data_IF_027647527820
#
_entry.id   IF_027647527820
#
_cell.length_a   1.000
_cell.length_b   1.000
_cell.length_c   1.000
_cell.angle_alpha   90.00
_cell.angle_beta   90.00
_cell.angle_gamma   90.00
#
_symmetry.space_group_name_H-M   'P 1'
#
loop_
_entity.id
_entity.type
_entity.pdbx_description
1 polymer ?
#
# COMPACT_ATOMS: atom_id res chain seq x y z
N UNK A 1 -58.02 24.52 -92.49
CA UNK A 1 -58.30 23.12 -92.17
C UNK A 1 -57.27 22.81 -91.30
N UNK A 2 -56.56 22.55 -90.11
CA UNK A 2 -55.79 22.91 -89.05
C UNK A 2 -55.84 21.34 -88.79
N UNK A 3 -54.77 20.43 -88.96
CA UNK A 3 -54.11 18.78 -88.24
C UNK A 3 -53.84 18.93 -87.07
N UNK A 4 -54.27 18.26 -85.98
CA UNK A 4 -53.34 18.05 -84.34
C UNK A 4 -52.48 17.07 -84.68
N UNK A 5 -51.67 17.39 -83.82
CA UNK A 5 -50.40 16.82 -83.76
C UNK A 5 -50.72 15.80 -82.57
N UNK A 6 -49.76 14.37 -82.67
CA UNK A 6 -49.91 13.00 -81.61
C UNK A 6 -49.23 13.74 -80.70
N UNK A 7 -48.95 13.43 -79.79
CA UNK A 7 -48.07 13.02 -78.54
C UNK A 7 -47.11 12.67 -78.19
N UNK A 8 -45.66 13.22 -78.33
CA UNK A 8 -44.70 12.38 -77.96
C UNK A 8 -44.63 11.14 -76.93
N UNK A 9 -44.58 10.06 -77.55
CA UNK A 9 -44.57 8.99 -75.72
C UNK A 9 -43.16 9.65 -75.21
N UNK A 10 -42.96 9.64 -74.02
CA UNK A 10 -41.83 9.54 -72.63
C UNK A 10 -41.55 7.96 -72.58
N UNK A 11 -40.37 7.93 -73.12
CA UNK A 11 -39.02 6.61 -72.75
C UNK A 11 -38.93 6.92 -71.55
N UNK A 12 -39.87 5.96 -71.13
CA UNK A 12 -38.96 5.68 -69.75
C UNK A 12 -37.52 5.30 -69.47
N UNK A 13 -36.40 5.74 -68.78
CA UNK A 13 -34.99 5.44 -68.87
C UNK A 13 -35.19 3.54 -67.87
N UNK A 14 -34.40 2.94 -68.80
CA UNK A 14 -34.47 1.83 -68.19
C UNK A 14 -33.56 1.91 -67.28
N UNK A 15 -33.99 1.24 -65.92
CA UNK A 15 -33.37 1.28 -64.52
C UNK A 15 -32.34 0.23 -64.30
N UNK A 16 -32.17 -0.84 -65.09
CA UNK A 16 -30.70 -1.70 -64.92
C UNK A 16 -29.80 -1.59 -64.78
N UNK A 17 -29.25 -0.46 -64.99
CA UNK A 17 -27.55 0.40 -65.33
C UNK A 17 -27.46 1.13 -63.73
N UNK A 18 -28.35 1.40 -62.70
CA UNK A 18 -27.92 2.05 -61.11
C UNK A 18 -28.00 1.23 -59.93
N UNK A 19 -28.05 -0.25 -60.14
CA UNK A 19 -28.75 -0.65 -59.02
C UNK A 19 -27.42 -1.90 -58.81
N UNK A 20 -26.11 -1.87 -59.33
CA UNK A 20 -24.84 -2.18 -59.12
C UNK A 20 -23.92 -1.18 -58.35
N UNK A 21 -23.85 -0.45 -58.54
CA UNK A 21 -23.14 1.18 -57.48
C UNK A 21 -24.05 1.25 -56.58
N UNK A 22 -25.97 0.87 -56.41
CA UNK A 22 -26.36 1.00 -55.36
C UNK A 22 -26.17 -0.30 -54.21
N UNK A 23 -25.79 -1.76 -54.74
CA UNK A 23 -25.56 -2.09 -54.21
C UNK A 23 -23.82 -2.36 -53.36
N UNK A 24 -23.13 -2.16 -54.60
CA UNK A 24 -21.68 -1.79 -53.61
C UNK A 24 -21.74 -0.48 -52.59
N UNK A 25 -22.39 0.02 -52.62
CA UNK A 25 -22.83 1.07 -51.75
C UNK A 25 -23.17 0.52 -50.05
N UNK A 26 -24.29 -0.10 -51.02
CA UNK A 26 -25.13 -1.13 -49.05
C UNK A 26 -24.12 -1.62 -48.49
N UNK A 27 -23.11 -2.61 -49.55
CA UNK A 27 -22.23 -3.65 -48.82
C UNK A 27 -21.50 -2.78 -48.07
N UNK A 28 -20.20 -2.27 -48.55
CA UNK A 28 -19.27 -1.37 -47.76
C UNK A 28 -20.25 -0.56 -46.96
N UNK A 29 -20.97 0.19 -46.77
CA UNK A 29 -22.21 0.70 -45.98
C UNK A 29 -22.32 -0.10 -44.83
N UNK A 30 -22.51 -1.35 -45.11
CA UNK A 30 -22.71 -2.71 -43.65
C UNK A 30 -21.67 -3.40 -43.34
N UNK A 31 -20.37 -3.27 -44.13
CA UNK A 31 -19.14 -3.66 -43.96
C UNK A 31 -18.55 -2.52 -42.73
N UNK A 32 -18.79 -1.28 -43.36
CA UNK A 32 -18.05 0.01 -42.47
C UNK A 32 -18.64 -0.08 -40.57
N UNK A 33 -20.36 -0.02 -40.89
CA UNK A 33 -20.92 -0.48 -39.62
C UNK A 33 -20.49 -1.55 -38.86
N UNK A 34 -20.91 -2.63 -39.16
CA UNK A 34 -20.05 -3.42 -38.42
C UNK A 34 -18.27 -3.64 -38.26
N UNK A 35 -17.63 -3.22 -39.00
CA UNK A 35 -16.51 -2.58 -38.26
C UNK A 35 -16.70 -1.16 -36.99
N UNK A 36 -17.12 -0.55 -36.79
CA UNK A 36 -17.76 0.74 -36.43
C UNK A 36 -18.17 -0.41 -34.92
N UNK A 37 -19.31 -0.98 -35.40
CA UNK A 37 -19.74 -1.55 -34.38
C UNK A 37 -19.04 -2.49 -33.18
N UNK A 38 -18.47 -3.61 -34.28
CA UNK A 38 -16.94 -4.33 -33.22
C UNK A 38 -16.07 -3.42 -32.46
N UNK A 39 -15.87 -2.36 -32.96
CA UNK A 39 -14.60 -1.30 -32.65
C UNK A 39 -15.29 -0.52 -30.94
N UNK A 40 -16.78 -0.21 -31.53
CA UNK A 40 -17.63 0.29 -30.02
C UNK A 40 -17.57 -0.24 -29.03
N UNK A 41 -17.49 -2.07 -29.89
CA UNK A 41 -17.48 -2.92 -28.58
C UNK A 41 -16.58 -3.14 -27.69
N UNK A 42 -15.44 -3.24 -29.02
CA UNK A 42 -13.94 -3.53 -27.95
C UNK A 42 -13.70 -2.30 -27.39
N UNK A 43 -14.49 -1.23 -28.09
CA UNK A 43 -14.13 0.25 -27.07
C UNK A 43 -14.39 -0.03 -25.88
N UNK A 44 -15.75 0.08 -25.60
CA UNK A 44 -16.63 -0.47 -24.37
C UNK A 44 -16.69 -1.75 -23.51
N UNK A 45 -15.93 -2.72 -23.79
CA UNK A 45 -15.17 -3.82 -23.45
C UNK A 45 -13.57 -3.59 -22.69
N UNK A 46 -13.39 -2.77 -23.43
CA UNK A 46 -11.73 -2.30 -22.69
C UNK A 46 -11.93 -0.83 -21.67
N UNK A 47 -12.67 -0.16 -21.93
CA UNK A 47 -13.23 1.05 -20.74
C UNK A 47 -13.76 0.43 -19.50
N UNK A 48 -13.96 -0.65 -19.46
CA UNK A 48 -13.73 -1.46 -18.06
C UNK A 48 -12.80 -1.58 -17.30
N UNK A 49 -11.81 -1.60 -18.11
CA UNK A 49 -10.61 -1.69 -17.51
C UNK A 49 -9.32 -0.41 -17.62
N UNK A 50 -9.67 0.32 -18.13
CA UNK A 50 -8.76 1.55 -18.27
C UNK A 50 -8.97 2.55 -18.34
N UNK A 51 -10.06 3.19 -17.24
CA UNK A 51 -10.18 4.57 -15.96
C UNK A 51 -9.90 3.95 -14.89
N UNK A 52 -9.42 3.77 -14.24
CA UNK A 52 -9.51 4.00 -12.83
C UNK A 52 -10.20 5.49 -12.38
N UNK A 53 -11.67 5.18 -12.51
CA UNK A 53 -12.98 6.25 -12.72
C UNK A 53 -12.56 6.75 -10.88
N UNK A 54 -11.79 5.79 -10.19
CA UNK A 54 -11.42 6.12 -8.87
C UNK A 54 -9.73 5.73 -8.63
N UNK A 55 -8.93 6.08 -8.36
CA UNK A 55 -7.42 5.96 -8.03
C UNK A 55 -7.69 5.34 -6.42
N UNK A 56 -9.29 5.35 -5.95
CA UNK A 56 -9.52 4.72 -4.51
C UNK A 56 -9.83 3.08 -5.03
N UNK A 57 -10.70 2.72 -6.00
CA UNK A 57 -10.78 1.39 -6.06
C UNK A 57 -9.50 0.60 -6.58
N UNK A 58 -8.38 1.75 -7.29
CA UNK A 58 -7.27 0.66 -7.63
C UNK A 58 -6.73 0.26 -6.73
N UNK A 59 -6.76 1.64 -5.06
CA UNK A 59 -5.98 1.21 -4.14
C UNK A 59 -6.52 0.12 -3.01
N UNK A 60 -8.01 0.15 -3.09
CA UNK A 60 -8.92 -0.78 -2.55
C UNK A 60 -8.45 -2.27 -2.99
N UNK A 61 -9.02 -2.51 -4.45
CA UNK A 61 -8.59 -3.90 -5.08
C UNK A 61 -7.36 -4.41 -4.96
N UNK A 62 -6.07 -3.36 -4.46
CA UNK A 62 -4.39 -3.87 -4.16
C UNK A 62 -4.56 -3.69 -2.81
N UNK A 63 -5.43 -3.46 -1.71
CA UNK A 63 -5.39 -3.58 -0.32
C UNK A 63 -5.92 -5.04 -0.31
N UNK A 64 -7.08 -4.99 -0.63
CA UNK A 64 -8.04 -6.65 -0.95
C UNK A 64 -7.06 -7.51 -1.00
N UNK A 65 -6.56 -7.20 -2.02
CA UNK A 65 -5.51 -8.71 -2.73
C UNK A 65 -3.71 -8.79 -1.55
N UNK A 66 -3.32 -7.47 -1.04
CA UNK A 66 -2.97 -7.76 0.06
C UNK A 66 -3.10 -8.29 1.33
N UNK A 67 -4.05 -7.81 1.58
CA UNK A 67 -5.29 -8.78 3.16
C UNK A 67 -5.17 -9.93 2.27
N UNK A 68 -5.94 -10.69 1.55
CA UNK A 68 -5.57 -11.88 1.35
C UNK A 68 -4.59 -12.65 0.63
N UNK A 69 -3.97 -12.28 0.35
CA UNK A 69 -2.10 -12.89 0.40
C UNK A 69 -1.12 -13.17 1.54
N UNK A 70 -1.99 -12.06 2.44
CA UNK A 70 -1.38 -12.48 4.17
C UNK A 70 -1.90 -13.32 4.87
N UNK A 71 -3.33 -13.21 4.80
CA UNK A 71 -4.06 -14.28 5.45
C UNK A 71 -3.57 -15.86 5.07
N UNK A 72 -3.47 -16.02 3.36
CA UNK A 72 -2.78 -17.30 2.88
C UNK A 72 -1.76 -17.42 3.26
N UNK A 73 -0.29 -16.39 3.46
CA UNK A 73 0.91 -16.66 3.94
C UNK A 73 0.60 -17.07 5.25
N UNK A 74 -0.60 -16.61 6.71
CA UNK A 74 -0.25 -17.30 7.69
C UNK A 74 -0.90 -18.16 7.97
N UNK A 75 -1.77 -18.89 6.85
CA UNK A 75 -2.32 -19.88 7.02
C UNK A 75 -1.46 -20.94 6.64
N UNK A 76 -0.31 -20.62 5.27
CA UNK A 76 0.89 -21.57 5.14
C UNK A 76 1.54 -21.70 6.17
N UNK A 77 1.99 -20.68 7.09
CA UNK A 77 2.65 -20.54 8.27
C UNK A 77 2.20 -21.71 9.26
N UNK A 78 1.02 -21.26 9.77
CA UNK A 78 0.51 -22.57 10.56
C UNK A 78 0.53 -24.15 10.42
N UNK A 79 0.29 -23.84 8.96
CA UNK A 79 0.49 -25.34 8.41
C UNK A 79 1.99 -25.85 8.58
N UNK A 80 3.01 -25.16 8.39
CA UNK A 80 4.35 -25.61 8.18
C UNK A 80 4.86 -25.78 9.79
N UNK A 81 3.81 -25.26 10.72
CA UNK A 81 4.37 -24.94 12.10
C UNK A 81 3.66 -26.47 12.66
N UNK A 82 2.46 -26.91 12.03
CA UNK A 82 1.86 -27.98 12.38
C UNK A 82 3.01 -29.24 12.14
N UNK A 83 2.98 -29.37 10.63
CA UNK A 83 4.34 -30.38 10.42
C UNK A 83 5.56 -30.59 10.40
N UNK A 84 5.63 -29.13 11.32
CA UNK A 84 7.11 -28.97 12.30
C UNK A 84 6.96 -29.54 13.31
N UNK A 85 5.76 -29.52 13.95
CA UNK A 85 5.69 -29.87 15.35
C UNK A 85 5.12 -31.76 15.06
N UNK A 86 5.16 -32.12 14.09
CA UNK A 86 5.13 -33.61 13.76
C UNK A 86 6.03 -34.53 13.22
N UNK A 87 7.01 -33.52 12.47
CA UNK A 87 8.06 -34.64 11.98
C UNK A 87 9.03 -34.85 13.21
N UNK A 88 9.75 -36.03 12.86
CA UNK A 88 10.44 -36.62 13.66
C UNK A 88 12.02 -35.45 13.74
N UNK A 89 12.45 -34.74 14.85
CA UNK A 89 13.36 -33.55 14.69
C UNK A 89 14.36 -34.35 15.50
N UNK A 90 15.47 -34.05 15.65
CA UNK A 90 16.50 -34.15 16.43
C UNK A 90 15.87 -33.29 17.87
N UNK A 91 16.86 -33.89 18.82
CA UNK A 91 16.30 -33.66 20.13
C UNK A 91 15.52 -32.01 20.05
N UNK A 92 14.56 -32.02 20.83
CA UNK A 92 13.64 -31.09 20.82
C UNK A 92 13.94 -29.95 21.44
N UNK A 93 14.88 -28.82 20.81
CA UNK A 93 15.23 -27.53 21.04
C UNK A 93 14.20 -27.09 22.47
N UNK A 94 15.05 -26.39 23.28
CA UNK A 94 14.25 -25.51 24.55
C UNK A 94 13.30 -24.67 24.53
N UNK A 95 12.08 -25.25 24.82
CA UNK A 95 11.02 -24.47 23.88
C UNK A 95 10.94 -22.64 24.83
N UNK A 96 12.02 -22.99 25.74
CA UNK A 96 12.31 -21.10 26.44
C UNK A 96 12.80 -20.82 25.85
N UNK A 97 13.85 -21.17 25.39
CA UNK A 97 15.16 -20.63 24.33
C UNK A 97 14.08 -20.09 23.00
N UNK A 98 13.61 -21.04 22.48
CA UNK A 98 12.58 -20.89 21.02
C UNK A 98 11.82 -19.80 21.31
N UNK A 99 11.47 -19.57 22.25
CA UNK A 99 10.25 -18.81 22.87
C UNK A 99 10.94 -17.09 22.81
N UNK A 100 12.38 -17.01 23.71
CA UNK A 100 13.10 -15.89 23.76
C UNK A 100 13.74 -15.35 22.53
N UNK A 101 14.25 -16.24 21.38
CA UNK A 101 14.85 -15.88 20.21
C UNK A 101 13.28 -15.72 19.49
N UNK A 102 12.56 -16.75 19.36
CA UNK A 102 11.24 -15.60 18.57
C UNK A 102 10.83 -13.83 18.99
N UNK A 103 11.12 -13.79 20.19
CA UNK A 103 10.61 -12.43 20.89
C UNK A 103 12.07 -11.31 20.51
N UNK A 104 13.24 -12.32 20.63
CA UNK A 104 14.20 -11.18 19.90
C UNK A 104 13.84 -10.79 18.63
N UNK A 105 13.93 -11.58 17.51
CA UNK A 105 13.40 -11.41 16.61
C UNK A 105 12.01 -11.04 16.01
N UNK A 106 11.42 -11.05 17.02
CA UNK A 106 9.85 -10.18 16.74
C UNK A 106 8.54 -11.25 16.13
N UNK A 107 9.07 -12.42 16.28
CA UNK A 107 7.91 -13.59 15.77
C UNK A 107 6.47 -14.36 16.88
N UNK A 108 7.14 -13.72 17.78
CA UNK A 108 6.40 -13.35 19.35
C UNK A 108 5.70 -12.38 19.45
N UNK A 109 4.08 -12.45 19.74
CA UNK A 109 3.66 -11.34 20.26
C UNK A 109 4.31 -10.84 21.31
N UNK A 110 4.09 -9.82 22.02
CA UNK A 110 4.69 -9.10 23.54
C UNK A 110 4.01 -8.47 23.94
N UNK A 111 3.45 -7.84 24.88
CA UNK A 111 3.59 -6.72 25.63
C UNK A 111 3.64 -6.51 26.88
N UNK A 112 3.13 -4.63 27.51
CA UNK A 112 4.00 -4.13 28.36
C UNK A 112 3.98 -2.45 28.66
N UNK A 113 4.35 -1.92 29.33
CA UNK A 113 4.13 -0.33 29.93
C UNK A 113 5.03 -0.14 28.48
N UNK A 114 4.43 1.40 28.22
CA UNK A 114 5.15 1.97 26.96
C UNK A 114 5.02 3.15 27.12
N UNK A 115 5.34 3.33 25.57
CA UNK A 115 5.01 5.16 24.55
C UNK A 115 3.70 4.59 23.67
N UNK A 116 3.06 5.27 23.60
CA UNK A 116 2.09 5.51 22.09
C UNK A 116 2.19 6.80 21.89
N UNK A 117 3.29 7.44 20.50
CA UNK A 117 3.51 8.26 19.64
C UNK A 117 2.67 8.23 18.47
N UNK A 118 2.35 9.74 18.30
CA UNK A 118 1.14 10.08 17.04
C UNK A 118 2.29 11.31 16.40
N UNK A 119 2.27 10.90 15.18
CA UNK A 119 2.66 11.78 13.97
C UNK A 119 1.29 12.32 13.35
N UNK A 120 1.14 13.69 13.37
CA UNK A 120 -0.29 13.94 12.17
C UNK A 120 0.33 15.35 11.31
N UNK A 121 -0.58 15.21 10.22
CA UNK A 121 -0.01 16.54 9.49
C UNK A 121 -0.66 17.60 9.75
N UNK A 122 -0.55 18.82 9.50
CA UNK A 122 -0.52 20.10 9.70
C UNK A 122 -1.91 20.65 8.86
N UNK A 123 -2.61 21.75 9.92
CA UNK A 123 -3.61 21.87 8.85
C UNK A 123 -4.05 22.20 7.59
N UNK A 124 -4.33 21.87 6.41
CA UNK A 124 -4.00 22.53 5.09
C UNK A 124 -4.08 24.25 4.86
N UNK A 125 -4.76 24.59 5.38
CA UNK A 125 -4.98 26.27 6.35
C UNK A 125 -3.66 26.80 6.28
N UNK A 126 -2.57 26.26 6.85
CA UNK A 126 -1.35 26.80 6.86
C UNK A 126 -0.54 26.74 6.32
N UNK A 127 -1.05 26.79 4.87
CA UNK A 127 -0.28 26.77 3.31
C UNK A 127 -0.08 28.40 3.29
N UNK A 128 -0.72 29.39 4.14
CA UNK A 128 -1.33 30.76 4.20
C UNK A 128 0.43 31.30 4.78
N UNK A 129 1.22 30.69 5.44
CA UNK A 129 2.00 31.01 6.94
C UNK A 129 3.29 31.51 5.59
N UNK A 130 3.74 32.72 5.39
CA UNK A 130 4.79 33.07 4.10
C UNK A 130 6.38 31.96 4.67
N UNK A 131 6.37 31.50 3.74
CA UNK A 131 7.65 30.51 2.89
C UNK A 131 7.39 29.14 3.33
N UNK A 132 6.25 29.20 3.45
CA UNK A 132 5.81 27.16 3.83
C UNK A 132 4.95 26.89 2.71
N UNK A 133 5.75 25.56 1.93
CA UNK A 133 5.31 24.99 1.20
C UNK A 133 4.13 23.42 1.44
N UNK A 134 3.38 23.23 0.46
CA UNK A 134 2.47 22.17 0.52
C UNK A 134 3.25 20.77 1.18
N UNK A 135 4.72 20.46 0.81
CA UNK A 135 5.83 19.76 1.34
C UNK A 135 5.51 19.90 2.84
N UNK A 136 5.76 20.78 3.86
CA UNK A 136 6.28 21.35 4.78
C UNK A 136 5.52 21.12 5.64
N UNK A 137 3.91 21.08 5.24
CA UNK A 137 2.50 20.24 5.90
C UNK A 137 2.41 19.01 6.29
N UNK A 138 2.98 17.99 6.00
CA UNK A 138 2.77 16.89 5.49
C UNK A 138 4.22 16.03 6.44
N UNK A 139 3.72 15.17 7.30
CA UNK A 139 4.94 13.45 8.12
C UNK A 139 5.71 13.07 7.04
N UNK A 140 6.79 13.41 6.97
CA UNK A 140 7.80 12.54 6.48
C UNK A 140 8.56 11.55 6.72
N UNK A 141 8.76 10.15 6.20
CA UNK A 141 9.56 9.27 5.94
C UNK A 141 10.47 9.50 7.41
N UNK A 142 11.56 10.31 7.18
CA UNK A 142 12.31 10.88 7.95
C UNK A 142 12.75 11.37 9.64
N UNK A 143 11.05 11.66 9.57
CA UNK A 143 10.50 12.02 11.00
C UNK A 143 9.79 10.67 11.75
N UNK A 144 9.15 9.87 10.91
CA UNK A 144 9.13 8.96 11.54
C UNK A 144 10.20 7.85 11.93
N UNK A 145 11.02 8.03 10.62
CA UNK A 145 12.34 7.50 11.25
C UNK A 145 13.12 7.84 12.31
N UNK A 146 13.04 9.21 13.02
CA UNK A 146 13.93 9.71 13.86
C UNK A 146 13.10 9.34 14.91
N UNK A 147 11.66 9.20 14.85
CA UNK A 147 11.61 8.78 16.32
C UNK A 147 11.47 7.46 16.74
N UNK A 148 11.06 6.45 15.35
CA UNK A 148 11.73 5.30 15.58
C UNK A 148 12.92 4.86 16.17
N UNK A 149 14.14 5.57 15.87
CA UNK A 149 15.63 5.32 15.95
C UNK A 149 15.78 6.04 17.24
N UNK A 150 14.81 7.17 17.55
CA UNK A 150 15.07 7.63 19.04
C UNK A 150 14.08 6.37 20.02
N UNK A 151 13.31 5.77 19.74
CA UNK A 151 12.62 4.92 20.79
C UNK A 151 13.51 3.89 21.05
N UNK A 152 14.18 2.89 19.52
CA UNK A 152 15.56 2.14 19.98
C UNK A 152 16.51 2.47 21.19
N UNK A 153 16.77 3.67 20.38
CA UNK A 153 17.62 3.77 21.16
C UNK A 153 17.66 4.35 22.88
N UNK A 154 16.53 4.47 22.83
CA UNK A 154 15.60 4.89 24.35
C UNK A 154 15.45 3.62 25.52
N UNK A 155 15.47 1.97 24.59
CA UNK A 155 15.61 0.95 25.00
C UNK A 155 14.36 0.26 24.79
N UNK A 156 13.56 0.77 23.81
CA UNK A 156 12.86 -0.25 23.50
C UNK A 156 13.09 -1.65 23.20
N UNK A 157 11.83 -2.77 23.60
CA UNK A 157 12.47 -3.91 23.72
C UNK A 157 11.08 -4.23 21.95
N UNK A 158 10.32 -3.87 21.95
CA UNK A 158 8.83 -4.23 20.66
C UNK A 158 8.97 -2.60 20.35
N UNK A 159 7.95 -2.73 19.16
CA UNK A 159 7.56 -1.64 18.06
C UNK A 159 6.60 -1.88 17.44
N UNK A 160 5.76 -1.44 17.06
CA UNK A 160 4.42 -1.15 15.86
C UNK A 160 4.50 -0.01 15.26
N UNK A 161 4.50 0.10 14.04
CA UNK A 161 4.04 1.50 13.13
C UNK A 161 2.71 0.88 12.40
N UNK A 162 1.68 1.90 12.89
CA UNK A 162 -0.09 2.04 12.62
C UNK A 162 -0.13 0.04 12.82
N UNK A 163 -0.17 -0.14 14.17
CA UNK A 163 0.05 -1.60 14.71
C UNK A 163 0.74 -2.56 13.98
N UNK A 164 1.69 -2.57 12.54
CA UNK A 164 2.41 -3.39 12.11
C UNK A 164 3.66 -3.58 12.83
N UNK A 165 4.41 -4.94 13.81
CA UNK A 165 5.24 -4.84 13.78
C UNK A 165 6.88 -4.71 13.59
N UNK A 166 7.46 -3.72 13.78
CA UNK A 166 8.90 -3.01 13.48
C UNK A 166 9.68 -4.40 13.98
N UNK A 167 10.43 -4.52 12.85
CA UNK A 167 11.73 -5.49 13.32
C UNK A 167 13.13 -5.04 12.18
N UNK A 168 14.10 -5.28 12.87
CA UNK A 168 15.04 -4.31 11.95
C UNK A 168 15.53 -4.66 10.35
N UNK A 169 14.65 -5.40 9.89
CA UNK A 169 14.80 -5.49 8.54
C UNK A 169 13.19 -5.28 8.13
N UNK A 170 11.94 -4.35 8.45
CA UNK A 170 11.35 -3.51 8.70
C UNK A 170 11.44 -2.22 6.96
N UNK A 171 11.39 -2.54 6.55
CA UNK A 171 11.55 -0.88 5.47
C UNK A 171 10.26 -0.20 5.26
N UNK A 172 10.10 0.91 5.55
CA UNK A 172 9.08 1.87 5.41
C UNK A 172 9.13 2.91 4.47
N UNK A 173 8.38 3.22 3.27
CA UNK A 173 8.54 4.41 2.55
C UNK A 173 7.00 5.05 2.28
N UNK A 174 7.01 6.71 2.03
CA UNK A 174 6.43 7.93 1.85
C UNK A 174 6.02 7.66 0.43
N UNK A 175 5.43 7.86 -0.35
CA UNK A 175 4.61 8.45 -1.18
C UNK A 175 4.04 9.42 -1.47
N UNK A 176 4.53 11.15 -1.44
CA UNK A 176 3.32 11.62 -1.32
C UNK A 176 3.46 11.52 0.53
N UNK A 177 1.91 11.80 0.83
CA UNK A 177 1.59 11.66 2.51
C UNK A 177 0.90 10.23 2.89
N UNK A 178 1.63 9.40 2.11
CA UNK A 178 1.27 8.40 2.03
C UNK A 178 2.34 6.80 2.59
N UNK A 179 2.22 6.10 3.51
CA UNK A 179 3.57 5.59 4.19
C UNK A 179 2.65 4.21 3.43
N UNK A 180 4.25 3.24 2.71
CA UNK A 180 4.25 1.71 2.88
C UNK A 180 4.92 1.05 3.68
N UNK A 181 4.21 0.07 4.75
CA UNK A 181 4.93 -0.89 5.11
C UNK A 181 4.42 -2.07 4.56
N UNK A 182 5.58 -3.38 5.10
CA UNK A 182 4.70 -4.79 4.74
C UNK A 182 3.93 -4.77 3.56
N UNK A 183 4.06 -3.61 2.74
CA UNK A 183 2.71 -3.91 1.58
C UNK A 183 1.40 -3.09 1.53
N UNK A 184 0.98 -2.87 3.13
CA UNK A 184 0.42 -2.57 3.68
C UNK A 184 0.57 -0.72 3.10
N UNK A 185 -0.64 0.08 3.19
CA UNK A 185 -0.69 1.42 2.77
C UNK A 185 -1.70 2.26 3.48
N UNK A 186 -0.93 3.58 4.88
CA UNK A 186 -1.23 4.55 5.43
C UNK A 186 -1.12 5.44 5.29
N UNK A 187 -2.45 6.15 5.76
CA UNK A 187 -2.18 7.75 5.62
C UNK A 187 -2.39 7.88 7.33
N UNK A 188 -1.67 9.51 7.57
CA UNK A 188 -1.59 10.33 8.75
C UNK A 188 -3.48 9.73 9.40
N UNK A 189 -3.27 10.15 10.51
CA UNK A 189 -2.03 10.20 11.48
C UNK A 189 -1.46 8.82 12.33
N UNK A 190 -0.17 8.74 12.33
CA UNK A 190 0.91 7.48 12.01
C UNK A 190 1.08 7.93 13.39
N UNK A 191 0.78 6.24 13.48
CA UNK A 191 0.72 5.91 15.33
C UNK A 191 1.91 4.97 15.39
N UNK A 192 3.18 5.28 16.46
CA UNK A 192 4.23 4.79 16.82
C UNK A 192 3.99 4.30 18.40
N UNK A 193 3.52 2.42 18.55
CA UNK A 193 3.59 2.10 20.16
C UNK A 193 5.05 1.54 20.14
N UNK A 194 5.74 1.38 21.22
CA UNK A 194 6.52 1.15 21.87
C UNK A 194 6.86 0.69 23.22
N UNK A 195 7.15 -0.57 23.39
CA UNK A 195 7.26 -1.45 24.63
C UNK A 195 8.64 -1.10 25.29
N UNK A 196 8.68 -0.80 26.65
CA UNK A 196 10.13 0.08 27.30
C UNK A 196 9.92 0.79 28.30
N UNK A 197 10.62 0.84 29.04
CA UNK A 197 10.88 1.79 30.55
C UNK A 197 10.17 3.36 29.74
N UNK A 198 8.96 4.03 30.25
CA UNK A 198 7.85 5.00 29.44
C UNK A 198 9.45 6.14 29.60
N UNK A 199 9.99 6.07 30.90
CA UNK A 199 10.54 7.66 31.39
C UNK A 199 11.78 7.55 30.42
N UNK A 200 12.37 6.34 30.24
CA UNK A 200 13.82 6.47 29.71
C UNK A 200 13.49 6.51 27.93
N UNK A 201 12.27 6.19 27.58
CA UNK A 201 11.91 6.13 26.10
C UNK A 201 12.00 7.83 25.68
N UNK A 202 10.88 8.24 26.91
CA UNK A 202 10.41 9.72 26.85
C UNK A 202 11.75 10.45 26.67
N UNK A 203 12.92 10.21 27.29
CA UNK A 203 13.89 11.28 27.39
C UNK A 203 14.72 10.94 26.09
N UNK A 204 14.80 9.80 25.33
CA UNK A 204 15.42 9.13 24.30
C UNK A 204 14.76 10.30 23.17
N UNK A 205 12.97 10.45 22.87
CA UNK A 205 12.52 11.12 22.29
C UNK A 205 13.15 12.50 22.31
N UNK A 206 13.20 13.08 23.98
CA UNK A 206 13.73 14.58 23.77
C UNK A 206 14.95 14.98 23.60
N UNK A 207 15.94 13.49 23.56
CA UNK A 207 17.39 14.07 23.59
C UNK A 207 17.74 14.18 21.90
N UNK A 208 16.73 13.01 21.46
CA UNK A 208 16.99 12.88 19.64
C UNK A 208 17.00 14.24 19.13
N UNK A 209 17.84 14.79 18.68
CA UNK A 209 18.17 15.94 17.29
C UNK A 209 16.99 15.81 16.18
N UNK A 210 16.53 15.05 15.64
CA UNK A 210 15.99 14.69 14.21
C UNK A 210 14.40 14.89 14.84
N UNK A 211 14.04 14.12 16.19
CA UNK A 211 12.75 14.84 16.88
C UNK A 211 12.63 16.28 17.62
N UNK A 212 13.72 16.94 17.60
CA UNK A 212 13.57 18.20 18.05
C UNK A 212 13.74 18.81 17.13
N UNK A 213 14.12 18.69 15.73
CA UNK A 213 14.08 19.35 13.97
C UNK A 213 12.31 19.37 13.71
N UNK A 214 11.73 18.14 14.39
CA UNK A 214 10.53 17.52 14.16
C UNK A 214 9.34 18.67 15.00
N UNK A 215 9.68 18.78 16.09
CA UNK A 215 9.26 19.95 17.07
C UNK A 215 8.83 21.01 16.96
N UNK A 216 10.10 21.24 16.45
CA UNK A 216 9.99 22.98 15.76
C UNK A 216 9.19 23.09 14.28
N UNK A 217 9.15 22.20 13.69
CA UNK A 217 7.90 21.71 12.49
C UNK A 217 6.29 21.90 13.02
N UNK A 218 6.00 21.44 14.27
CA UNK A 218 4.66 21.35 14.57
C UNK A 218 4.47 22.85 15.25
N UNK A 219 5.66 23.45 15.65
CA UNK A 219 5.65 24.85 16.26
C UNK A 219 5.15 25.83 15.70
N UNK A 220 6.15 25.41 14.12
CA UNK A 220 6.29 26.39 12.90
C UNK A 220 4.90 26.54 11.98
N UNK A 221 4.89 25.15 11.76
CA UNK A 221 3.27 24.91 10.68
C UNK A 221 2.43 24.17 11.20
N UNK A 222 2.18 23.87 12.64
CA UNK A 222 1.40 22.90 12.87
C UNK A 222 0.80 21.64 12.53
N UNK A 223 2.02 20.56 12.81
CA UNK A 223 2.40 18.84 12.69
C UNK A 223 1.61 18.86 13.75
N UNK A 224 0.79 17.52 13.79
CA UNK A 224 0.91 16.92 15.08
C UNK A 224 1.90 16.58 15.57
N UNK A 225 1.63 16.08 16.63
CA UNK A 225 2.74 15.68 18.02
C UNK A 225 1.99 15.42 19.37
N UNK A 226 1.76 13.90 19.78
CA UNK A 226 1.06 13.35 20.92
C UNK A 226 1.98 12.49 21.31
N UNK A 227 2.62 12.32 22.69
CA UNK A 227 3.21 11.29 23.60
C UNK A 227 2.25 11.10 24.57
N UNK A 228 1.97 9.82 24.64
CA UNK A 228 0.91 9.53 25.68
C UNK A 228 1.90 7.95 26.70
N UNK A 229 1.87 7.83 27.42
CA UNK A 229 2.20 6.82 28.38
C UNK A 229 1.07 5.99 28.15
N UNK A 230 1.36 4.47 28.25
CA UNK A 230 0.14 3.38 28.52
C UNK A 230 0.73 1.92 29.13
N UNK A 231 0.18 1.51 30.14
CA UNK A 231 0.73 0.74 31.57
C UNK A 231 0.72 -0.37 30.70
N UNK A 232 0.36 -1.16 29.51
CA UNK A 232 -0.40 -2.25 29.04
C UNK A 232 -0.65 -2.52 27.49
N UNK A 233 1.00 -2.16 26.73
CA UNK A 233 0.65 -2.42 25.33
C UNK A 233 0.45 -3.71 24.45
N UNK A 234 0.00 -4.30 23.64
CA UNK A 234 -0.16 -5.48 22.99
C UNK A 234 0.21 -5.33 21.53
N UNK A 235 1.60 -5.74 21.35
CA UNK A 235 2.21 -5.80 20.21
C UNK A 235 2.32 -7.15 19.26
N UNK A 236 1.55 -7.49 18.37
CA UNK A 236 1.51 -8.11 17.22
C UNK A 236 2.95 -8.77 17.06
N UNK A 237 2.71 -10.35 16.82
CA UNK A 237 4.08 -10.67 16.38
C UNK A 237 3.96 -10.60 14.86
N UNK A 238 5.56 -10.25 14.18
CA UNK A 238 5.82 -9.97 13.28
C UNK A 238 5.30 -11.40 12.47
N UNK A 239 4.53 -11.22 10.69
CA UNK A 239 4.19 -12.15 10.39
C UNK A 239 4.76 -11.88 8.89
N UNK A 240 6.08 -11.40 8.59
CA UNK A 240 7.09 -11.20 7.10
C UNK A 240 7.71 -12.16 7.49
N UNK A 241 8.39 -12.60 6.28
CA UNK A 241 9.75 -13.61 6.18
C UNK A 241 10.74 -12.64 7.09
N UNK A 242 11.32 -13.83 7.94
CA UNK A 242 12.37 -13.40 8.58
C UNK A 242 13.86 -14.07 8.07
N UNK A 243 13.32 -15.12 6.68
CA UNK A 243 14.61 -16.08 6.04
C UNK A 243 15.72 -15.17 6.02
N UNK A 244 16.81 -15.40 5.47
CA UNK A 244 18.48 -14.65 5.02
C UNK A 244 18.04 -15.37 3.36
N UNK A 245 18.56 -14.37 2.64
CA UNK A 245 18.45 -15.28 1.03
C UNK A 245 20.22 -15.45 0.86
N UNK A 246 20.97 -14.18 1.31
CA UNK A 246 22.16 -14.01 0.92
C UNK A 246 23.23 -14.43 2.36
N UNK A 247 22.53 -13.98 3.23
CA UNK A 247 23.69 -14.08 4.76
C UNK A 247 23.81 -15.66 5.02
N UNK A 248 24.74 -15.80 5.36
CA UNK A 248 25.25 -17.43 6.17
C UNK A 248 25.73 -17.66 7.01
N UNK A 249 25.67 -18.14 7.89
CA UNK A 249 26.92 -18.48 9.34
C UNK A 249 28.27 -18.70 8.74
N UNK A 250 29.60 -18.18 9.30
CA UNK A 250 30.42 -18.65 8.98
C UNK A 250 30.48 -20.05 9.02
N UNK A 251 31.93 -21.04 8.45
CA UNK A 251 31.68 -22.51 8.65
C UNK A 251 32.39 -23.16 10.01
N UNK A 252 31.65 -23.63 10.81
CA UNK A 252 31.76 -23.92 12.35
C UNK A 252 31.12 -23.16 13.13
N UNK A 253 30.43 -22.19 12.52
CA UNK A 253 29.86 -21.63 13.90
C UNK A 253 28.58 -22.09 13.93
N UNK A 254 28.46 -22.19 15.55
CA UNK A 254 27.13 -22.89 16.20
C UNK A 254 26.14 -21.65 16.59
N UNK A 255 24.80 -21.72 16.39
CA UNK A 255 24.23 -20.32 15.90
C UNK A 255 23.59 -20.40 17.39
N UNK A 256 23.76 -21.49 17.92
CA UNK A 256 23.10 -21.34 19.66
C UNK A 256 23.77 -21.54 20.70
N UNK A 257 25.54 -20.63 20.22
CA UNK A 257 26.02 -20.27 21.46
C UNK A 257 26.66 -18.78 21.87
#
# INVERSE_FOLDING_TARGET
>A
VTRPALPRLLRLPSSAGRVRPAVTVAVVAALAGIMFTASAQLASGTSGLRHPTDLADLVSGETARVDRLTAEAEKLRTQVDELAASAPGPAAEDPAAVEREGVAVGTVAVGGPGLRVQLDDAPPSNISIPGVGVDDLVVHQQDIQHVINALWAGGAEAMTLQGERVIMTSAFRCSGNILTLHGKVFSPPYVIEAVGDPAALRAALRAAPGVQRYIEWVNTVGLGWNVREADDLELPAYTGSTELRFAQLPEGTDPLR
#
